data_IF_134027663716
#
_entry.id   IF_134027663716
#
_cell.length_a   1.000
_cell.length_b   1.000
_cell.length_c   1.000
_cell.angle_alpha   90.00
_cell.angle_beta   90.00
_cell.angle_gamma   90.00
#
_symmetry.space_group_name_H-M   'P 1'
#
loop_
_entity.id
_entity.type
_entity.pdbx_description
1 polymer ?
#
# COMPACT_ATOMS: atom_id res chain seq x y z
N UNK A 1 -1.35 -4.85 -24.38
CA UNK A 1 -1.36 -6.14 -23.38
C UNK A 1 -2.33 -5.77 -22.42
N UNK A 2 -3.69 -6.03 -22.31
CA UNK A 2 -4.49 -5.52 -21.30
C UNK A 2 -4.14 -6.10 -19.78
N UNK A 3 -3.76 -5.16 -18.84
CA UNK A 3 -3.33 -5.83 -17.47
C UNK A 3 -5.33 -6.01 -17.08
N UNK A 4 -5.50 -7.82 -17.01
CA UNK A 4 -6.67 -7.51 -15.91
C UNK A 4 -6.83 -7.39 -14.80
N UNK A 5 -6.33 -5.83 -14.67
CA UNK A 5 -7.16 -5.44 -13.36
C UNK A 5 -8.49 -5.41 -13.41
N UNK A 6 -9.27 -5.54 -14.35
CA UNK A 6 -10.86 -5.41 -14.76
C UNK A 6 -11.58 -6.09 -13.39
N UNK A 7 -11.99 -5.04 -12.54
CA UNK A 7 -13.34 -4.86 -11.51
C UNK A 7 -12.86 -3.88 -10.13
N UNK A 8 -11.54 -4.29 -9.68
CA UNK A 8 -10.88 -3.53 -8.25
C UNK A 8 -10.26 -1.82 -8.73
N UNK A 9 -10.73 -0.55 -8.58
CA UNK A 9 -10.54 0.25 -9.49
C UNK A 9 -9.08 0.82 -7.89
N UNK A 10 -8.14 0.05 -9.02
CA UNK A 10 -6.75 0.45 -8.49
C UNK A 10 -5.86 1.91 -8.90
N UNK A 11 -5.89 2.16 -7.99
CA UNK A 11 -4.89 3.45 -8.21
C UNK A 11 -3.42 3.50 -7.60
N UNK A 12 -2.77 3.99 -7.89
CA UNK A 12 -1.11 3.99 -7.37
C UNK A 12 -1.09 5.92 -7.05
N UNK A 13 -0.10 5.87 -5.86
CA UNK A 13 0.48 7.51 -5.61
C UNK A 13 0.66 8.61 -7.25
N UNK A 14 0.23 9.57 -7.03
CA UNK A 14 0.88 10.19 -8.20
C UNK A 14 2.30 10.74 -8.38
N UNK A 15 2.70 10.41 -7.05
CA UNK A 15 4.30 10.38 -6.94
C UNK A 15 4.74 9.57 -7.48
N UNK A 16 4.38 8.54 -7.78
CA UNK A 16 4.93 7.09 -8.25
C UNK A 16 5.73 7.81 -9.43
N UNK A 17 7.04 7.84 -9.70
CA UNK A 17 8.16 8.06 -11.02
C UNK A 17 7.54 7.22 -11.89
N UNK A 18 7.58 7.07 -13.38
CA UNK A 18 7.12 6.45 -14.32
C UNK A 18 8.43 5.84 -14.65
N UNK A 19 8.08 4.03 -14.71
CA UNK A 19 8.80 3.02 -15.01
C UNK A 19 9.63 2.27 -13.59
N UNK A 20 9.63 2.92 -12.70
CA UNK A 20 9.47 2.42 -11.14
C UNK A 20 8.50 1.89 -10.49
N UNK A 21 8.17 0.52 -9.87
CA UNK A 21 7.72 -0.56 -9.23
C UNK A 21 6.51 0.67 -8.38
N UNK A 22 5.36 0.61 -8.14
CA UNK A 22 4.75 1.49 -7.68
C UNK A 22 3.77 0.44 -6.34
N UNK A 23 3.41 1.10 -5.35
CA UNK A 23 2.14 0.46 -4.38
C UNK A 23 1.03 0.95 -4.74
N UNK A 24 0.13 0.21 -5.22
CA UNK A 24 -1.40 -0.24 -5.59
C UNK A 24 -2.42 0.08 -4.38
N UNK A 25 -3.45 0.84 -4.33
CA UNK A 25 -3.93 0.48 -3.37
C UNK A 25 -5.71 0.21 -3.93
N UNK A 26 -6.79 -0.46 -3.76
CA UNK A 26 -7.94 -0.22 -4.30
C UNK A 26 -8.76 -0.81 -3.09
N UNK A 27 -10.13 -0.13 -2.71
CA UNK A 27 -11.15 0.08 -2.37
C UNK A 27 -11.80 -1.36 -2.10
N UNK A 28 -11.61 -2.28 -0.52
CA UNK A 28 -12.82 -3.12 -0.43
C UNK A 28 -13.92 -3.31 0.20
N UNK A 29 -14.66 -4.31 0.12
CA UNK A 29 -16.37 -4.29 0.62
C UNK A 29 -15.87 -3.50 2.49
N UNK A 30 -16.82 -3.17 3.09
CA UNK A 30 -16.90 -2.70 4.25
C UNK A 30 -15.53 -1.67 4.88
N UNK A 31 -15.36 -0.61 3.65
CA UNK A 31 -14.29 0.32 3.90
C UNK A 31 -12.62 -0.56 4.31
N UNK A 32 -12.94 -1.48 4.27
CA UNK A 32 -10.97 -1.89 3.91
C UNK A 32 -10.25 -1.96 2.55
N UNK A 33 -9.06 -2.06 2.61
CA UNK A 33 -8.26 -1.69 1.64
C UNK A 33 -7.37 -2.46 1.14
N UNK A 34 -7.27 -2.99 -0.21
CA UNK A 34 -6.29 -3.85 -0.39
C UNK A 34 -5.14 -2.96 -1.08
N UNK A 35 -4.04 -3.62 -0.58
CA UNK A 35 -2.18 -3.06 -0.97
C UNK A 35 -1.66 -3.79 -1.64
N UNK A 36 -1.19 -3.51 -2.51
CA UNK A 36 0.15 -4.52 -3.46
C UNK A 36 1.36 -3.89 -3.96
N UNK A 37 1.97 -4.37 -4.09
CA UNK A 37 3.26 -3.29 -5.14
C UNK A 37 3.50 -4.67 -6.20
N UNK A 38 3.56 -3.68 -7.36
CA UNK A 38 3.83 -4.05 -8.90
C UNK A 38 4.75 -4.86 -9.22
N UNK A 39 6.48 -4.67 -8.65
CA UNK A 39 7.69 -5.45 -8.94
C UNK A 39 7.71 -6.52 -7.73
N UNK A 40 6.20 -6.99 -6.62
CA UNK A 40 6.39 -7.80 -5.77
C UNK A 40 6.74 -8.95 -6.19
N UNK A 41 7.50 -9.87 -6.55
CA UNK A 41 7.20 -11.17 -7.43
C UNK A 41 6.25 -12.23 -6.78
N UNK A 42 6.09 -12.15 -5.81
CA UNK A 42 5.18 -12.69 -4.78
C UNK A 42 3.79 -12.47 -5.42
N UNK A 43 3.39 -11.05 -6.22
CA UNK A 43 1.75 -10.81 -6.41
C UNK A 43 1.31 -11.11 -5.13
N UNK A 44 1.64 -10.62 -4.00
CA UNK A 44 0.71 -10.69 -3.07
C UNK A 44 -0.32 -9.21 -2.65
N UNK A 45 -1.51 -9.55 -2.43
CA UNK A 45 -2.49 -8.45 -1.78
C UNK A 45 -2.33 -8.37 -0.63
N UNK A 46 -2.35 -7.40 -0.02
CA UNK A 46 -2.42 -7.40 1.66
C UNK A 46 -4.49 -6.67 1.61
N UNK A 47 -4.79 -7.60 2.47
CA UNK A 47 -6.07 -6.85 2.92
C UNK A 47 -6.03 -6.60 4.31
N UNK A 48 -6.06 -4.80 4.74
CA UNK A 48 -6.22 -3.70 5.55
C UNK A 48 -7.21 -3.36 5.95
N UNK A 49 -7.70 -3.75 7.16
CA UNK A 49 -9.08 -3.41 7.77
C UNK A 49 -9.17 -2.02 7.72
N UNK A 50 -10.51 -1.43 8.07
CA UNK A 50 -10.32 0.05 7.91
C UNK A 50 -10.00 0.38 9.46
N UNK A 51 -9.87 -0.14 10.33
CA UNK A 51 -9.22 0.01 11.73
C UNK A 51 -7.50 0.21 11.54
N UNK A 52 -6.84 -0.64 10.90
CA UNK A 52 -5.71 -1.01 9.88
C UNK A 52 -5.32 0.29 9.46
N UNK A 53 -6.38 -0.16 8.90
CA UNK A 53 -5.54 1.42 7.48
C UNK A 53 -6.10 3.08 8.02
N UNK A 54 -7.02 3.00 8.68
CA UNK A 54 -6.96 4.35 10.23
C UNK A 54 -5.83 4.91 10.57
N UNK A 55 -5.17 3.23 11.15
CA UNK A 55 -3.38 3.67 11.90
C UNK A 55 -2.31 4.11 11.42
N UNK A 56 -2.70 2.87 9.80
CA UNK A 56 -1.67 3.51 9.05
C UNK A 56 -1.61 4.94 8.49
N UNK A 57 -2.73 5.63 8.05
CA UNK A 57 -2.49 6.66 7.83
C UNK A 57 -2.28 7.61 8.49
N UNK A 58 -2.97 7.28 10.09
CA UNK A 58 -2.24 8.43 11.45
C UNK A 58 -0.88 8.27 11.04
N UNK A 59 -0.04 7.26 11.02
CA UNK A 59 0.96 6.87 11.28
C UNK A 59 2.24 7.60 10.20
N UNK A 60 1.59 7.87 8.91
CA UNK A 60 1.79 8.14 7.60
C UNK A 60 1.61 9.37 7.96
N UNK A 61 1.08 10.48 8.60
CA UNK A 61 0.90 11.68 8.68
C UNK A 61 1.85 11.82 9.67
N UNK A 62 1.60 11.14 10.34
CA UNK A 62 3.33 12.37 11.63
C UNK A 62 4.32 11.30 11.03
N UNK A 63 4.90 10.86 9.84
CA UNK A 63 6.13 10.83 9.81
C UNK A 63 7.04 9.36 9.70
N UNK A 64 6.07 8.55 10.94
CA UNK A 64 6.41 7.08 10.94
C UNK A 64 6.06 5.96 10.21
N UNK A 65 6.32 5.09 10.05
CA UNK A 65 6.17 3.69 9.75
C UNK A 65 4.88 2.92 10.56
N UNK A 66 4.09 2.50 10.07
CA UNK A 66 3.04 2.08 11.10
C UNK A 66 3.40 0.51 11.50
N UNK A 67 4.18 0.23 12.60
CA UNK A 67 4.57 -0.35 13.42
C UNK A 67 3.49 -1.32 14.36
N UNK A 68 3.89 -2.26 14.22
CA UNK A 68 4.70 -3.92 13.93
C UNK A 68 4.27 -3.98 12.07
N UNK A 69 3.45 -3.35 11.62
CA UNK A 69 3.05 -3.64 10.47
C UNK A 69 3.79 -3.49 9.09
N UNK A 70 4.42 -2.33 9.18
CA UNK A 70 5.91 -2.13 8.40
C UNK A 70 7.07 -2.02 8.69
N UNK A 71 7.98 -2.59 8.28
CA UNK A 71 9.12 -3.05 8.84
C UNK A 71 10.41 -2.90 8.23
N UNK A 72 11.46 -2.05 8.37
CA UNK A 72 12.21 -2.41 7.65
C UNK A 72 12.86 -3.81 7.59
N UNK A 73 12.96 -4.44 6.08
CA UNK A 73 13.98 -5.89 5.58
C UNK A 73 14.99 -5.70 5.28
N UNK A 74 15.54 -7.09 5.08
CA UNK A 74 17.48 -6.98 4.42
C UNK A 74 16.86 -5.80 2.76
N UNK A 75 18.15 -5.45 2.76
CA UNK A 75 18.57 -4.54 0.85
C UNK A 75 17.78 -3.56 0.95
N UNK A 76 17.47 -2.74 2.25
CA UNK A 76 16.57 -1.38 2.32
C UNK A 76 15.26 -1.60 1.60
N UNK A 77 14.65 -2.78 1.95
CA UNK A 77 13.22 -3.02 1.69
C UNK A 77 12.40 -2.76 2.50
N UNK A 78 11.19 -2.42 2.74
CA UNK A 78 9.92 -2.77 3.58
C UNK A 78 9.16 -3.95 3.51
N UNK A 79 8.89 -4.29 4.61
CA UNK A 79 8.19 -5.76 5.15
C UNK A 79 6.91 -5.32 4.99
N UNK A 80 5.44 -5.16 4.26
CA UNK A 80 4.40 -4.74 4.58
C UNK A 80 3.29 -5.77 5.17
N UNK A 81 2.97 -6.14 6.18
CA UNK A 81 1.80 -7.12 6.48
C UNK A 81 0.91 -6.53 7.39
N UNK A 82 -0.55 -7.25 6.94
CA UNK A 82 -1.44 -6.92 8.28
C UNK A 82 -1.85 -7.99 8.82
N UNK A 83 -2.43 -7.15 10.25
CA UNK A 83 -2.69 -8.20 11.39
C UNK A 83 -4.33 -8.83 11.09
N UNK A 84 -4.98 -8.63 9.63
CA UNK A 84 -5.80 -9.28 8.95
C UNK A 84 -5.32 -10.41 8.06
N UNK A 85 -4.28 -10.23 7.76
CA UNK A 85 -3.88 -11.11 6.89
C UNK A 85 -2.23 -12.00 7.25
N UNK A 86 -2.45 -13.26 8.39
CA UNK A 86 -1.50 -13.40 8.81
C UNK A 86 -0.74 -14.02 8.02
N UNK A 87 0.55 -13.76 7.71
CA UNK A 87 1.31 -14.73 6.73
C UNK A 87 1.65 -14.34 5.18
N UNK A 88 0.72 -13.34 4.78
CA UNK A 88 1.21 -12.38 3.73
C UNK A 88 2.32 -11.44 4.02
N UNK A 89 2.77 -10.77 2.82
CA UNK A 89 3.77 -10.05 3.14
C UNK A 89 4.00 -9.34 1.46
N UNK A 90 3.63 -7.84 1.58
CA UNK A 90 4.19 -7.45 0.33
C UNK A 90 5.89 -6.78 0.60
N UNK A 91 6.30 -6.90 -0.63
CA UNK A 91 7.73 -6.35 -0.40
C UNK A 91 8.06 -4.98 -1.28
N UNK A 92 8.30 -3.90 -0.78
CA UNK A 92 8.60 -2.25 -1.17
C UNK A 92 10.07 -1.94 -0.58
N UNK A 93 10.51 -1.36 -1.61
CA UNK A 93 11.56 -0.45 -0.97
C UNK A 93 11.12 1.12 -0.76
N UNK A 94 12.48 1.19 0.32
CA UNK A 94 11.79 2.59 0.99
C UNK A 94 11.56 4.01 0.17
N UNK A 95 12.22 4.25 -1.37
CA UNK A 95 11.83 5.13 -2.10
C UNK A 95 10.09 5.01 -2.04
N UNK A 96 9.97 3.95 -2.82
CA UNK A 96 8.66 3.34 -3.29
C UNK A 96 7.39 3.94 -2.16
N UNK A 97 7.84 3.55 -0.78
CA UNK A 97 7.21 3.83 0.30
C UNK A 97 7.27 5.30 0.75
N UNK A 98 7.64 5.97 0.46
CA UNK A 98 7.99 7.68 0.25
C UNK A 98 7.34 8.41 -0.37
N UNK A 99 7.22 7.89 -2.12
CA UNK A 99 6.18 8.07 -2.81
C UNK A 99 4.81 7.82 -2.58
N UNK A 100 4.33 6.54 -1.90
CA UNK A 100 3.18 6.05 -1.41
C UNK A 100 2.74 7.05 -0.01
N UNK A 101 3.71 7.22 0.57
CA UNK A 101 3.24 7.85 1.73
C UNK A 101 3.23 9.45 1.61
N UNK A 102 4.11 9.77 0.82
CA UNK A 102 3.46 11.46 0.10
C UNK A 102 1.96 11.35 -0.39
N UNK A 103 2.02 10.37 -1.00
CA UNK A 103 0.29 10.68 -1.47
C UNK A 103 -0.70 10.23 -0.69
N UNK A 104 -0.30 9.51 0.40
CA UNK A 104 -1.52 8.91 1.99
C UNK A 104 -1.47 10.63 2.81
N UNK A 105 -0.12 11.57 2.32
CA UNK A 105 -0.52 12.86 3.33
C UNK A 105 -1.16 13.72 2.28
N UNK A 106 -1.29 13.33 1.17
CA UNK A 106 -1.82 15.02 0.09
C UNK A 106 -2.97 14.14 -0.03
N UNK A 107 -3.73 12.89 0.79
CA UNK A 107 -5.20 12.64 1.02
C UNK A 107 -5.58 11.54 -0.32
N UNK A 108 -4.48 11.69 -0.98
CA UNK A 108 -4.78 10.95 -2.35
C UNK A 108 -6.00 9.86 -2.27
N UNK A 109 -5.59 9.29 -1.37
CA UNK A 109 -6.42 8.17 -0.88
C UNK A 109 -7.79 8.34 0.03
N UNK A 110 -8.27 9.68 0.58
CA UNK A 110 -9.03 9.51 1.46
C UNK A 110 -10.33 8.67 0.92
N UNK A 111 -11.10 9.04 -0.29
CA UNK A 111 -12.41 8.55 -1.07
C UNK A 111 -11.92 7.25 -1.87
N UNK A 112 -12.87 7.01 -1.13
CA UNK A 112 -13.20 5.23 -2.36
C UNK A 112 -13.05 6.11 -3.67
N UNK A 113 -12.80 5.35 -4.62
CA UNK A 113 -13.01 5.32 -5.87
C UNK A 113 -14.66 5.46 -6.51
N UNK A 114 -15.15 6.00 -6.72
CA UNK A 114 -16.40 6.05 -7.16
C UNK A 114 -17.80 5.08 -7.74
#
# INVERSE_FOLDING_TARGET
>A
MHSTFGQAAWRKSSHCATGDACIHLAPAPQGAVRLTESSDPSGTVLTLAPATWRAWRRAIGDGRLPRPDAEPGPGGRLLLRSPDDQGLVVTTTTAQWEAFAAGVRDGEFDRPAG
#
